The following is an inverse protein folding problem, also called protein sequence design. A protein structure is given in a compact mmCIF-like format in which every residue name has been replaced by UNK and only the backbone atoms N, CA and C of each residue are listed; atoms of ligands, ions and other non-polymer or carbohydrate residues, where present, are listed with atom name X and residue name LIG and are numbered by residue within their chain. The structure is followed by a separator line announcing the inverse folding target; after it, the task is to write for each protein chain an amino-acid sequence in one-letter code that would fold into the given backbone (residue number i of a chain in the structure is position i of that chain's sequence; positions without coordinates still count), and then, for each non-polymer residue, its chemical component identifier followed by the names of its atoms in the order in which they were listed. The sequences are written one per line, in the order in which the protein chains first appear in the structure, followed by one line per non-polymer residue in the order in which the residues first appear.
data_IF_528493546079
#
_entry.id   IF_528493546079
#
_cell.length_a   1.000
_cell.length_b   1.000
_cell.length_c   1.000
_cell.angle_alpha   90.00
_cell.angle_beta   90.00
_cell.angle_gamma   90.00
#
_symmetry.space_group_name_H-M   'P 1'
#
loop_
_entity.id
_entity.type
_entity.pdbx_description
1 polymer ?
#
# COMPACT_ATOMS: atom_id res chain seq x y z
N UNK A 1 -6.85 -29.18 1.18
CA UNK A 1 -5.58 -28.45 1.18
C UNK A 1 -5.99 -26.82 0.63
N UNK A 2 -5.57 -26.05 1.81
CA UNK A 2 -5.80 -24.39 1.42
C UNK A 2 -4.94 -24.14 0.74
N UNK A 3 -5.40 -23.63 -0.76
CA UNK A 3 -4.66 -22.84 -1.26
C UNK A 3 -3.18 -21.81 -0.62
N UNK A 4 -2.64 -21.66 -1.81
CA UNK A 4 -1.61 -20.45 -1.05
C UNK A 4 -1.95 -19.39 -1.20
N UNK A 5 -1.86 -18.68 -0.14
CA UNK A 5 -2.72 -17.56 0.05
C UNK A 5 -2.74 -15.71 -1.03
N UNK A 6 -3.60 -15.15 -1.17
CA UNK A 6 -3.09 -14.26 -1.91
C UNK A 6 -2.10 -13.32 -1.88
N UNK A 7 -1.16 -12.24 -2.53
CA UNK A 7 -0.31 -11.10 -2.33
C UNK A 7 -1.40 -9.87 -3.11
N UNK A 8 -2.01 -8.82 -2.24
CA UNK A 8 -2.85 -7.77 -3.18
C UNK A 8 -2.73 -6.81 -2.46
N UNK A 9 -2.07 -6.13 -3.17
CA UNK A 9 -1.16 -4.43 -3.57
C UNK A 9 -2.77 -3.42 -3.50
N UNK A 10 -2.40 -2.89 -2.75
CA UNK A 10 -3.69 -1.45 -2.73
C UNK A 10 -2.87 -0.14 -2.98
N UNK A 11 -2.94 0.41 -4.00
CA UNK A 11 -2.21 1.56 -4.19
C UNK A 11 -3.39 2.63 -4.92
N UNK A 12 -2.88 4.18 -5.05
CA UNK A 12 -4.19 5.14 -5.37
C UNK A 12 -3.44 6.29 -5.15
N UNK A 13 -3.83 7.27 -5.51
CA UNK A 13 -3.32 8.50 -5.42
C UNK A 13 -3.95 9.08 -3.63
N UNK A 14 -3.16 9.58 -2.85
CA UNK A 14 -3.23 10.58 -1.83
C UNK A 14 -4.37 11.10 -1.65
N UNK A 15 -5.00 10.73 -1.11
CA UNK A 15 -6.60 11.16 -0.41
C UNK A 15 -7.53 10.64 -1.26
N UNK A 16 -7.35 9.59 -2.21
CA UNK A 16 -8.64 8.35 -2.33
C UNK A 16 -9.11 7.40 -1.31
N UNK A 17 -8.97 7.71 -0.24
CA UNK A 17 -9.10 6.89 1.00
C UNK A 17 -9.03 5.02 0.65
N UNK A 18 -7.61 4.83 0.48
CA UNK A 18 -6.99 3.23 0.54
C UNK A 18 -7.20 2.87 2.03
N UNK A 19 -6.50 3.63 3.19
CA UNK A 19 -6.50 3.33 4.64
C UNK A 19 -7.91 2.70 5.00
N UNK A 20 -8.73 3.75 4.72
CA UNK A 20 -10.20 3.43 5.01
C UNK A 20 -10.87 2.13 4.25
N UNK A 21 -10.51 1.83 3.12
CA UNK A 21 -10.92 0.51 2.95
C UNK A 21 -10.13 -0.38 3.35
N UNK A 22 -8.83 -0.04 3.55
CA UNK A 22 -7.90 -1.35 4.45
C UNK A 22 -8.46 -1.78 5.46
N UNK A 23 -8.59 -0.74 6.72
CA UNK A 23 -9.38 -1.12 8.06
C UNK A 23 -10.50 -1.73 7.56
N UNK A 24 -11.43 -1.73 6.61
CA UNK A 24 -12.69 -2.74 6.32
C UNK A 24 -12.64 -3.61 6.03
N UNK A 25 -11.62 -3.97 5.02
CA UNK A 25 -10.82 -5.42 4.66
C UNK A 25 -10.94 -6.48 6.26
N UNK A 26 -9.79 -5.22 6.82
CA UNK A 26 -9.03 -6.12 8.38
C UNK A 26 -10.21 -6.52 9.16
N UNK A 27 -11.02 -6.34 9.06
CA UNK A 27 -12.13 -6.42 10.03
C UNK A 27 -12.92 -7.60 10.03
N UNK A 28 -12.81 -8.04 8.84
CA UNK A 28 -13.20 -9.50 8.17
C UNK A 28 -12.45 -10.67 8.90
N UNK A 29 -11.22 -10.58 9.32
CA UNK A 29 -10.31 -11.31 10.14
C UNK A 29 -9.74 -12.25 8.97
N UNK A 30 -9.99 -12.10 7.64
CA UNK A 30 -9.73 -12.89 6.36
C UNK A 30 -8.32 -12.06 5.55
N UNK A 31 -7.78 -10.92 5.87
CA UNK A 31 -6.89 -10.59 5.39
C UNK A 31 -5.87 -9.92 6.41
N UNK A 32 -4.31 -10.19 6.48
CA UNK A 32 -3.04 -9.73 7.65
C UNK A 32 -2.64 -8.10 6.62
N UNK A 33 -2.45 -6.82 7.12
CA UNK A 33 -1.85 -6.32 6.89
C UNK A 33 -0.15 -6.38 6.67
N UNK A 34 0.79 -6.32 5.73
CA UNK A 34 1.71 -6.66 5.76
C UNK A 34 2.72 -5.42 6.80
N UNK A 35 3.70 -6.07 7.38
CA UNK A 35 4.69 -5.35 8.24
C UNK A 35 6.01 -4.45 7.75
N UNK A 36 5.95 -3.34 7.06
CA UNK A 36 7.46 -3.13 6.44
C UNK A 36 8.79 -3.17 7.66
N UNK A 37 9.85 -3.05 7.03
CA UNK A 37 10.90 -2.59 7.58
C UNK A 37 11.08 -1.00 7.41
N UNK A 38 11.81 -0.66 8.35
CA UNK A 38 12.72 0.75 8.23
C UNK A 38 13.53 1.30 8.93
N UNK A 39 14.23 2.26 8.46
CA UNK A 39 15.82 2.89 9.52
C UNK A 39 15.59 3.96 10.02
N UNK A 40 14.23 3.79 10.53
CA UNK A 40 13.96 5.38 10.96
C UNK A 40 13.65 4.20 12.62
N UNK A 41 14.29 5.27 14.00
CA UNK A 41 13.54 5.11 15.19
C UNK A 41 12.61 4.89 15.17
N UNK A 42 12.10 3.74 16.11
CA UNK A 42 10.57 3.65 16.83
C UNK A 42 10.08 5.11 17.64
N UNK A 43 8.86 5.25 17.35
CA UNK A 43 8.44 6.67 17.95
C UNK A 43 7.35 6.02 18.76
N UNK A 44 6.81 6.81 20.02
CA UNK A 44 6.21 6.79 21.15
C UNK A 44 6.23 5.24 21.71
N UNK A 45 5.04 3.97 21.32
CA UNK A 45 4.89 2.47 21.42
C UNK A 45 4.71 2.00 20.95
N UNK A 46 5.44 2.80 19.05
CA UNK A 46 5.92 1.54 18.12
C UNK A 46 6.66 0.15 18.68
N UNK A 47 6.54 -1.06 18.32
CA UNK A 47 6.84 -2.26 18.55
C UNK A 47 7.84 -3.09 17.38
N UNK A 48 8.53 -3.67 17.81
CA UNK A 48 9.32 -4.74 16.96
C UNK A 48 8.29 -5.35 16.39
N UNK A 49 7.90 -6.01 15.01
CA UNK A 49 7.65 -6.90 14.56
C UNK A 49 5.70 -6.86 14.88
N UNK A 50 5.21 -5.65 14.99
CA UNK A 50 4.27 -4.99 15.35
C UNK A 50 3.67 -3.67 14.44
N UNK A 51 4.57 -2.88 14.53
CA UNK A 51 4.26 -1.68 13.43
C UNK A 51 5.12 -1.21 12.69
N UNK A 52 6.53 -2.30 12.74
CA UNK A 52 7.57 -2.02 11.59
C UNK A 52 8.65 -3.56 12.37
N UNK A 53 9.75 -3.94 11.52
CA UNK A 53 10.67 -4.37 11.40
C UNK A 53 11.83 -3.06 11.35
N UNK A 54 12.01 -2.68 13.08
CA UNK A 54 13.25 -1.77 12.59
C UNK A 54 14.96 -2.17 12.54
N UNK A 55 15.24 -1.38 11.24
CA UNK A 55 16.69 -1.96 11.00
C UNK A 55 17.48 -0.87 11.11
N UNK A 56 19.20 -1.17 10.78
CA UNK A 56 20.10 -0.47 11.08
C UNK A 56 20.30 -0.03 9.36
N UNK A 57 20.56 0.90 8.93
CA UNK A 57 20.73 1.52 7.87
C UNK A 57 21.99 0.54 6.91
N UNK A 58 23.01 -0.07 7.25
CA UNK A 58 23.59 -0.92 6.75
C UNK A 58 23.29 -2.28 6.99
N UNK A 59 21.89 -3.21 7.50
CA UNK A 59 21.02 -3.96 7.47
C UNK A 59 19.87 -3.73 6.53
N UNK A 60 19.82 -2.80 6.69
CA UNK A 60 18.48 -2.43 5.26
C UNK A 60 19.47 -2.43 4.02
N UNK A 61 20.54 -1.80 3.65
CA UNK A 61 21.24 -2.02 2.09
C UNK A 61 21.93 -2.88 1.95
N UNK A 62 22.24 -4.11 3.07
CA UNK A 62 22.68 -5.41 2.85
C UNK A 62 21.49 -5.99 2.14
N UNK A 63 20.20 -5.86 2.97
CA UNK A 63 18.74 -6.42 2.89
C UNK A 63 18.39 -6.32 1.35
N UNK A 64 18.98 -5.27 0.83
CA UNK A 64 18.16 -4.51 -0.89
C UNK A 64 19.89 -5.52 -1.64
N UNK A 65 20.90 -5.24 -1.22
CA UNK A 65 22.00 -5.86 -1.98
C UNK A 65 21.48 -7.69 -2.52
N UNK A 66 20.58 -7.92 -0.89
CA UNK A 66 20.41 -9.81 -1.17
C UNK A 66 18.93 -9.86 -1.67
N UNK A 67 18.47 -8.70 -2.27
CA UNK A 67 17.27 -9.04 -3.09
C UNK A 67 15.75 -9.31 -2.20
N UNK A 68 15.94 -8.99 -1.17
CA UNK A 68 14.96 -9.30 -0.17
C UNK A 68 13.61 -8.47 0.28
N UNK A 69 13.90 -7.36 -0.78
CA UNK A 69 12.24 -6.46 -0.40
C UNK A 69 11.51 -7.00 -2.16
N UNK A 70 10.36 -6.47 -1.47
CA UNK A 70 8.83 -6.43 -2.56
C UNK A 70 9.35 -5.21 -3.59
N UNK A 71 9.60 -4.10 -2.61
CA UNK A 71 9.67 -2.72 -2.87
C UNK A 71 10.53 -1.96 -1.70
N UNK A 72 11.15 -0.80 -1.88
CA UNK A 72 11.78 -0.02 -1.13
C UNK A 72 11.55 1.31 -1.49
N UNK A 73 11.47 2.52 -0.95
CA UNK A 73 11.91 3.48 -0.93
C UNK A 73 12.57 4.37 0.13
N UNK A 74 13.59 5.53 -0.19
CA UNK A 74 13.71 6.36 0.95
C UNK A 74 13.25 7.44 0.85
N UNK A 75 12.40 7.80 2.09
CA UNK A 75 11.31 8.97 2.40
C UNK A 75 12.03 9.93 3.83
N UNK A 76 12.61 10.77 2.74
CA UNK A 76 12.54 11.76 3.72
C UNK A 76 14.54 11.53 4.84
N UNK A 77 15.28 10.60 3.72
CA UNK A 77 16.39 9.78 4.29
C UNK A 77 16.56 8.49 5.20
N UNK A 78 15.17 7.87 5.71
CA UNK A 78 15.11 7.10 6.27
C UNK A 78 14.33 6.30 4.93
N UNK A 79 15.09 5.00 5.19
CA UNK A 79 14.65 3.82 4.09
C UNK A 79 13.15 3.22 4.55
N UNK A 80 12.49 2.84 3.67
CA UNK A 80 11.35 1.88 4.27
C UNK A 80 11.02 0.82 2.83
N UNK A 81 10.65 -0.69 3.31
CA UNK A 81 10.44 -1.41 2.27
C UNK A 81 9.61 -2.86 2.92
N UNK A 82 9.34 -3.56 2.19
CA UNK A 82 8.48 -4.59 2.12
C UNK A 82 8.94 -6.08 2.25
N UNK A 83 9.28 -6.53 3.30
CA UNK A 83 10.52 -8.00 3.46
C UNK A 83 9.83 -8.81 2.76
N UNK A 84 10.38 -9.33 1.16
CA UNK A 84 10.05 -10.31 0.89
C UNK A 84 9.94 -11.48 1.62
N UNK A 85 11.08 -12.37 2.44
CA UNK A 85 10.72 -13.32 3.43
C UNK A 85 9.32 -13.06 3.96
N UNK A 86 9.51 -12.36 4.79
CA UNK A 86 8.36 -12.42 5.55
C UNK A 86 6.51 -12.54 4.94
N UNK A 87 6.42 -11.81 3.79
CA UNK A 87 5.17 -12.13 2.86
C UNK A 87 5.03 -13.11 2.48
N UNK A 88 5.98 -13.63 1.79
CA UNK A 88 5.96 -15.17 1.02
C UNK A 88 5.52 -16.03 2.37
N UNK A 89 6.06 -15.96 3.81
CA UNK A 89 5.95 -16.90 4.57
C UNK A 89 4.30 -16.72 5.04
N UNK A 90 4.14 -15.87 5.25
CA UNK A 90 2.58 -15.74 5.57
C UNK A 90 1.89 -16.54 4.02
N UNK A 91 1.83 -15.74 3.07
CA UNK A 91 0.57 -16.53 2.03
C UNK A 91 1.49 -18.11 1.98
N UNK A 92 2.51 -18.56 2.25
CA UNK A 92 2.44 -19.61 2.52
C UNK A 92 1.85 -20.83 3.92
N UNK A 93 1.35 -19.86 4.44
CA UNK A 93 0.32 -19.88 5.52
C UNK A 93 -1.07 -20.05 5.09
N UNK A 94 -1.56 -19.84 3.87
CA UNK A 94 -2.80 -19.69 3.15
C UNK A 94 -3.59 -18.03 3.63
N UNK A 95 -2.28 -17.50 4.18
CA UNK A 95 -3.23 -16.09 4.62
C UNK A 95 -3.02 -15.29 3.43
N UNK A 96 -3.77 -14.51 3.12
CA UNK A 96 -4.08 -13.34 2.13
C UNK A 96 -3.46 -12.12 2.84
N UNK A 97 -2.44 -11.40 2.20
CA UNK A 97 -1.31 -10.43 2.86
C UNK A 97 -1.81 -9.07 2.20
N UNK A 98 -2.35 -7.85 3.08
CA UNK A 98 -2.42 -6.64 1.96
C UNK A 98 -1.19 -5.64 2.22
N UNK A 99 -0.65 -5.11 1.18
CA UNK A 99 0.20 -4.22 1.10
C UNK A 99 -0.59 -2.77 0.65
N UNK A 100 -0.42 -1.84 1.40
CA UNK A 100 -1.19 -0.15 1.68
C UNK A 100 0.13 0.41 1.21
N UNK A 101 0.80 0.50 -0.16
CA UNK A 101 1.70 1.44 -0.11
C UNK A 101 0.99 2.79 -1.53
N UNK A 102 2.46 3.06 -2.28
CA UNK A 102 2.38 4.30 -3.04
C UNK A 102 2.66 3.80 -4.33
N UNK A 103 2.08 4.38 -5.42
CA UNK A 103 2.18 3.74 -6.85
C UNK A 103 3.80 3.76 -7.56
N UNK A 104 4.77 4.24 -6.67
CA UNK A 104 6.22 3.70 -7.19
C UNK A 104 6.15 2.30 -6.31
N UNK A 105 5.92 2.50 -5.26
CA UNK A 105 6.35 0.66 -4.70
C UNK A 105 5.32 -0.43 -4.58
N UNK A 106 4.17 -0.02 -5.31
CA UNK A 106 3.60 -1.16 -5.96
C UNK A 106 3.71 -1.68 -7.44
N UNK A 107 4.81 -0.53 -8.47
CA UNK A 107 5.44 -1.06 -9.56
C UNK A 107 6.22 -2.26 -9.48
N UNK A 108 7.18 -1.68 -8.33
CA UNK A 108 8.14 -2.66 -7.59
C UNK A 108 7.83 -3.89 -7.14
N UNK A 109 6.47 -3.85 -6.87
CA UNK A 109 6.03 -5.22 -6.37
C UNK A 109 5.85 -6.04 -7.86
N UNK A 110 4.96 -5.35 -8.39
CA UNK A 110 4.23 -6.02 -9.65
C UNK A 110 5.39 -6.48 -10.57
N UNK A 111 6.73 -5.88 -10.53
CA UNK A 111 7.93 -5.86 -11.19
C UNK A 111 8.39 -7.38 -10.46
N UNK A 112 8.53 -7.66 -9.20
CA UNK A 112 9.43 -8.67 -8.34
C UNK A 112 8.57 -9.84 -7.96
N UNK A 113 7.15 -9.40 -7.79
CA UNK A 113 5.85 -10.38 -7.63
C UNK A 113 4.62 -9.93 -8.67
N UNK A 114 4.75 -10.76 -9.67
CA UNK A 114 3.90 -10.52 -10.74
C UNK A 114 2.79 -11.30 -10.50
N UNK A 115 2.50 -12.02 -10.01
CA UNK A 115 1.10 -12.68 -9.60
C UNK A 115 0.56 -12.08 -8.12
N UNK A 116 1.19 -11.02 -7.81
CA UNK A 116 0.51 -9.94 -6.70
C UNK A 116 -0.81 -9.20 -7.81
N UNK A 117 -1.91 -9.46 -7.02
CA UNK A 117 -3.66 -8.87 -7.27
C UNK A 117 -3.83 -7.06 -7.21
N UNK A 118 -2.88 -6.96 -8.04
CA UNK A 118 -3.03 -4.75 -8.23
C UNK A 118 -4.34 -4.17 -8.47
N UNK A 119 -4.75 -4.00 -7.16
CA UNK A 119 -5.84 -3.24 -7.11
C UNK A 119 -5.41 -1.43 -6.59
N UNK A 120 -6.02 -0.68 -7.96
CA UNK A 120 -6.07 0.70 -7.42
C UNK A 120 -6.82 2.05 -6.99
N UNK A 121 -7.22 2.44 -6.61
CA UNK A 121 -8.44 3.16 -5.90
C UNK A 121 -8.40 4.46 -6.38
N UNK A 122 -9.61 4.51 -7.01
CA UNK A 122 -9.58 6.19 -7.68
C UNK A 122 -10.97 6.58 -6.45
N UNK A 123 -10.25 8.22 -6.98
CA UNK A 123 -11.60 9.16 -5.67
C UNK A 123 -12.57 9.31 -6.78
N UNK A 124 -14.10 9.79 -6.63
CA UNK A 124 -14.89 9.87 -7.64
C UNK A 124 -15.44 10.99 -8.65
N UNK A 125 -14.27 12.08 -8.26
CA UNK A 125 -13.96 13.15 -9.33
C UNK A 125 -12.55 13.81 -8.56
N UNK A 126 -12.12 14.57 -9.49
CA UNK A 126 -10.74 15.68 -8.79
C UNK A 126 -11.70 16.44 -7.60
N UNK A 127 -12.40 16.87 -7.81
CA UNK A 127 -13.29 18.37 -7.10
C UNK A 127 -13.16 17.46 -5.31
N UNK A 128 -13.74 16.12 -5.78
CA UNK A 128 -13.53 15.38 -4.37
C UNK A 128 -12.35 14.82 -3.82
N UNK A 129 -11.28 14.58 -4.67
CA UNK A 129 -9.99 14.32 -4.63
C UNK A 129 -9.25 15.73 -3.87
N UNK A 130 -8.95 17.17 -4.51
CA UNK A 130 -8.86 17.86 -3.78
C UNK A 130 -9.25 18.82 -2.62
N UNK A 131 -10.50 18.24 -2.08
CA UNK A 131 -11.57 18.68 -1.31
C UNK A 131 -11.38 17.60 -0.24
N UNK A 132 -10.84 17.28 0.10
CA UNK A 132 -10.33 15.53 0.73
C UNK A 132 -8.82 16.25 1.27
N UNK A 133 -7.68 16.80 -0.03
CA UNK A 133 -6.27 17.36 -0.27
C UNK A 133 -6.65 18.65 1.37
N UNK A 134 -7.83 19.62 0.85
CA UNK A 134 -8.01 21.06 1.32
C UNK A 134 -8.08 20.06 3.38
N UNK A 135 -9.23 19.10 3.06
CA UNK A 135 -9.52 19.24 4.53
C UNK A 135 -9.07 18.11 5.87
N UNK A 136 -7.33 18.66 5.61
CA UNK A 136 -6.42 17.88 6.61
C UNK A 136 -6.30 19.14 7.07
N UNK A 137 -6.64 20.42 6.46
CA UNK A 137 -6.31 21.37 7.27
C UNK A 137 -5.01 21.73 7.65
N UNK A 138 -3.98 21.54 7.39
CA UNK A 138 -2.19 21.83 8.11
C UNK A 138 -1.39 22.25 6.82
N UNK A 139 -1.93 22.31 5.66
CA UNK A 139 -1.09 22.75 4.54
C UNK A 139 -1.90 24.03 3.64
N UNK A 140 -0.58 24.55 2.89
CA UNK A 140 -1.04 25.80 2.30
C UNK A 140 -1.57 25.35 0.43
N UNK A 141 -2.64 26.40 0.19
CA UNK A 141 -2.93 26.43 -1.15
C UNK A 141 -1.67 25.86 -2.29
N UNK A 142 -0.48 26.32 -2.06
CA UNK A 142 0.67 25.51 -2.71
C UNK A 142 1.35 23.98 -2.62
N UNK A 143 1.17 23.90 -1.27
CA UNK A 143 1.33 22.31 -0.80
C UNK A 143 0.24 21.12 -1.62
N UNK A 144 -1.21 22.20 -1.70
CA UNK A 144 -2.16 21.17 -2.05
C UNK A 144 -2.36 21.10 -3.53
N UNK A 145 -1.99 22.10 -4.19
CA UNK A 145 -1.69 22.51 -5.60
C UNK A 145 -0.32 21.26 -6.16
N UNK A 146 0.63 20.97 -5.17
CA UNK A 146 1.88 20.09 -5.71
C UNK A 146 1.26 18.70 -5.44
N UNK A 147 0.55 18.69 -4.17
CA UNK A 147 0.05 17.26 -4.29
C UNK A 147 -1.04 16.60 -5.03
N UNK A 148 -1.91 17.48 -5.26
CA UNK A 148 -2.97 17.35 -6.57
C UNK A 148 -2.61 17.07 -7.47
N UNK A 149 -1.43 17.88 -8.42
CA UNK A 149 -0.80 17.45 -9.58
C UNK A 149 -0.14 16.53 -9.54
N UNK A 150 0.75 15.27 -8.48
CA UNK A 150 1.04 14.63 -8.49
C UNK A 150 -0.01 13.56 -8.20
N UNK A 151 -1.22 13.61 -7.83
CA UNK A 151 -2.21 12.81 -7.39
C UNK A 151 -3.26 12.62 -9.15
N UNK A 152 -3.25 13.45 -9.49
CA UNK A 152 -3.04 13.10 -11.53
C UNK A 152 -2.51 12.82 -11.92
N UNK A 153 -0.73 12.54 -12.12
CA UNK A 153 0.33 11.92 -12.52
C UNK A 153 0.27 10.48 -11.90
N UNK A 154 -0.31 9.91 -10.49
CA UNK A 154 -0.53 9.02 -10.23
C UNK A 154 -1.50 8.33 -11.03
N UNK A 155 -2.66 9.11 -11.14
CA UNK A 155 -3.81 8.44 -11.73
C UNK A 155 -3.86 7.80 -12.98
N UNK A 156 -2.85 8.51 -13.95
CA UNK A 156 -2.27 8.02 -15.32
C UNK A 156 -2.19 6.66 -15.01
N UNK A 157 -1.13 6.33 -14.10
CA UNK A 157 -0.07 4.71 -14.12
C UNK A 157 -1.50 3.35 -13.44
N UNK A 158 -2.87 4.02 -13.74
CA UNK A 158 -3.71 3.57 -13.24
C UNK A 158 -3.70 1.90 -14.56
N UNK A 159 -3.34 1.93 -15.32
CA UNK A 159 -3.66 1.16 -16.46
C UNK A 159 -2.52 0.04 -16.15
N UNK A 160 -1.55 0.29 -15.16
CA UNK A 160 -0.19 -0.46 -14.73
C UNK A 160 -1.20 -1.54 -13.93
N UNK A 161 -2.11 -1.49 -13.43
CA UNK A 161 -3.09 -2.26 -12.34
C UNK A 161 -4.17 -3.47 -12.95
N UNK A 162 -4.27 -4.33 -11.90
CA UNK A 162 -5.43 -5.48 -12.83
C UNK A 162 -6.81 -4.86 -12.56
N UNK A 163 -6.57 -3.98 -11.68
CA UNK A 163 -8.49 -3.66 -11.34
C UNK A 163 -8.36 -2.09 -10.90
N UNK A 164 -9.37 -1.53 -11.25
CA UNK A 164 -9.67 -0.13 -10.55
C UNK A 164 -11.10 0.14 -10.00
N UNK A 165 -11.25 0.28 -8.47
CA UNK A 165 -11.95 0.43 -7.93
C UNK A 165 -12.44 2.08 -7.53
N UNK A 166 -13.82 2.69 -8.39
CA UNK A 166 -13.74 4.04 -7.66
C UNK A 166 -14.27 4.11 -6.13
N UNK A 167 -13.84 5.11 -4.84
CA UNK A 167 -14.12 4.81 -3.34
C UNK A 167 -14.71 6.28 -3.61
N UNK A 168 -16.56 6.15 -4.12
CA UNK A 168 -17.37 7.10 -4.24
C UNK A 168 -18.65 7.02 -2.39
N UNK A 169 -18.73 5.52 -2.62
CA UNK A 169 -19.20 4.99 -1.16
C UNK A 169 -18.24 3.85 -0.50
N UNK A 170 -17.85 3.85 0.37
CA UNK A 170 -17.23 3.31 1.38
C UNK A 170 -17.17 1.80 1.34
N UNK A 171 -18.31 1.36 1.42
CA UNK A 171 -19.13 0.33 1.50
C UNK A 171 -19.11 -0.48 0.43
N UNK A 172 -19.61 -0.12 -0.84
CA UNK A 172 -19.83 -0.17 -2.29
C UNK A 172 -18.05 -1.02 -2.69
N UNK A 173 -17.40 0.31 -2.35
CA UNK A 173 -15.58 0.17 -2.81
C UNK A 173 -15.19 -0.93 -2.01
N UNK A 174 -15.68 -1.26 -0.77
CA UNK A 174 -14.83 -2.21 0.08
C UNK A 174 -15.46 -3.88 -0.32
N UNK A 175 -17.10 -3.73 -1.35
CA UNK A 175 -17.73 -5.01 -1.55
C UNK A 175 -16.54 -4.75 -2.79
N UNK A 176 -16.36 -3.94 -3.85
CA UNK A 176 -15.61 -4.40 -4.90
C UNK A 176 -14.58 -4.81 -5.20
N UNK A 177 -13.71 -3.90 -4.19
CA UNK A 177 -12.21 -4.93 -3.63
C UNK A 177 -12.48 -6.62 -3.20
N UNK A 178 -13.16 -6.46 -3.01
CA UNK A 178 -13.23 -8.37 -1.99
C UNK A 178 -13.51 -9.11 -3.17
N UNK A 179 -14.54 -8.49 -4.08
CA UNK A 179 -14.78 -9.54 -5.29
C UNK A 179 -13.67 -9.10 -6.29
N UNK A 180 -12.82 -7.91 -6.65
CA UNK A 180 -11.77 -8.28 -7.46
C UNK A 180 -10.93 -9.53 -6.79
N UNK A 181 -10.63 -9.45 -5.12
CA UNK A 181 -9.58 -10.19 -5.01
C UNK A 181 -10.21 -11.64 -4.67
N UNK A 182 -11.54 -12.58 -5.31
CA UNK A 182 -11.93 -13.64 -4.97
C UNK A 182 -11.93 -13.91 -6.31
N UNK A 183 -11.92 -12.78 -7.44
CA UNK A 183 -11.82 -13.51 -9.14
C UNK A 183 -9.91 -13.65 -9.53
N UNK A 184 -9.43 -13.15 -8.49
CA UNK A 184 -8.00 -13.24 -9.22
C UNK A 184 -7.24 -14.47 -8.53
#
# INVERSE_FOLDING_TARGET
MGGTGKLIVISGPSGAGKGTIVDQLLKSGKYELSISCTTRAPRGQEKEGVNYFFKSREEFERMISEHKFLEYADVFGCYYGTPKDYVLGKLGEGKNVILEIDVQGALQVKKNYPDAVMIFILPPSEEVLLARLRGRGTETEEQIGRRFGKARAEMELADQYDYSVVNDDLMTAVAEVREMIEKS
#
